data_IF_347843592213
#
_entry.id   IF_347843592213
#
_cell.length_a   1.000
_cell.length_b   1.000
_cell.length_c   1.000
_cell.angle_alpha   90.00
_cell.angle_beta   90.00
_cell.angle_gamma   90.00
#
_symmetry.space_group_name_H-M   'P 1'
#
loop_
_entity.id
_entity.type
_entity.pdbx_description
1 polymer ?
#
# COMPACT_ATOMS: atom_id res chain seq x y z
N UNK A 1 -3.41 20.43 14.66
CA UNK A 1 -2.66 19.98 15.52
C UNK A 1 -3.15 19.37 16.78
N UNK A 2 -4.09 18.25 16.21
CA UNK A 2 -4.72 17.32 17.04
C UNK A 2 -4.30 15.80 17.24
N UNK A 3 -3.19 15.63 17.24
CA UNK A 3 -2.62 13.82 17.38
C UNK A 3 -2.09 13.93 18.50
N UNK A 4 -2.62 13.82 19.99
CA UNK A 4 -2.49 13.75 20.95
C UNK A 4 -2.46 11.93 20.56
N UNK A 5 -1.40 11.24 20.34
CA UNK A 5 -1.23 9.43 20.79
C UNK A 5 -0.42 9.32 21.62
N UNK A 6 -1.04 8.55 22.27
CA UNK A 6 -0.03 7.47 23.86
C UNK A 6 0.99 7.24 22.99
N UNK A 7 2.13 8.14 23.64
CA UNK A 7 3.80 7.31 23.61
C UNK A 7 4.14 8.45 22.65
N UNK A 8 3.50 9.70 22.90
CA UNK A 8 3.79 11.28 22.13
C UNK A 8 5.10 11.91 22.06
N UNK A 9 6.15 11.52 23.62
CA UNK A 9 7.44 11.55 23.86
C UNK A 9 8.25 10.83 22.93
N UNK A 10 8.21 9.70 22.50
CA UNK A 10 8.86 8.72 21.76
C UNK A 10 8.45 9.05 20.23
N UNK A 11 7.39 9.65 19.55
CA UNK A 11 7.61 9.53 18.43
C UNK A 11 7.87 11.38 17.96
N UNK A 12 7.77 12.09 19.13
CA UNK A 12 8.00 13.47 19.08
C UNK A 12 9.90 13.28 19.16
N UNK A 13 10.52 12.49 20.30
CA UNK A 13 11.78 12.39 20.26
C UNK A 13 12.38 12.04 18.41
N UNK A 14 11.72 10.70 18.23
CA UNK A 14 11.75 10.55 16.89
C UNK A 14 11.56 11.49 15.49
N UNK A 15 10.63 11.98 15.84
CA UNK A 15 10.78 13.56 14.81
C UNK A 15 11.94 14.39 15.11
N UNK A 16 11.99 14.70 16.14
CA UNK A 16 13.25 15.61 16.24
C UNK A 16 14.30 15.42 16.17
N UNK A 17 15.05 14.03 16.22
CA UNK A 17 15.97 13.13 15.91
C UNK A 17 15.91 13.05 14.29
N UNK A 18 14.75 12.83 13.81
CA UNK A 18 14.75 13.14 12.40
C UNK A 18 14.74 14.31 11.47
N UNK A 19 14.61 15.45 12.46
CA UNK A 19 14.81 16.94 12.07
C UNK A 19 16.03 17.41 12.14
N UNK A 20 16.90 17.13 13.24
CA UNK A 20 18.56 17.25 13.63
C UNK A 20 19.09 16.38 12.45
N UNK A 21 19.05 15.56 11.85
CA UNK A 21 19.34 14.30 10.63
C UNK A 21 19.43 15.29 9.43
N UNK A 22 17.90 15.73 9.10
CA UNK A 22 17.79 16.71 7.42
C UNK A 22 18.41 17.78 8.04
N UNK A 23 18.89 18.02 9.15
CA UNK A 23 19.43 19.57 9.25
C UNK A 23 21.18 19.44 9.34
N UNK A 24 21.10 18.46 9.38
CA UNK A 24 22.74 18.01 9.65
C UNK A 24 23.24 17.15 8.90
N UNK A 25 22.66 17.28 7.06
CA UNK A 25 23.89 17.54 6.05
C UNK A 25 23.67 16.71 5.01
N UNK A 26 22.55 16.63 4.85
CA UNK A 26 22.20 15.80 3.46
C UNK A 26 21.37 16.35 2.67
N UNK A 27 21.46 17.86 2.20
CA UNK A 27 20.82 18.59 1.11
C UNK A 27 20.61 17.97 0.15
N UNK A 28 21.55 17.22 -0.61
CA UNK A 28 20.93 16.26 -1.62
C UNK A 28 20.03 14.93 -1.55
N UNK A 29 19.49 14.88 -0.10
CA UNK A 29 18.44 13.55 0.01
C UNK A 29 17.06 13.81 -0.76
N UNK A 30 16.84 13.05 -1.92
CA UNK A 30 15.65 13.20 -2.27
C UNK A 30 13.84 12.93 -1.84
N UNK A 31 14.70 12.86 -0.27
CA UNK A 31 13.59 12.15 0.76
C UNK A 31 12.61 13.44 1.02
N UNK A 32 11.61 13.12 0.29
CA UNK A 32 10.68 14.26 1.29
C UNK A 32 9.71 13.23 2.02
N UNK A 33 9.16 13.88 3.23
CA UNK A 33 8.06 13.42 4.26
C UNK A 33 7.26 14.38 3.96
N UNK A 34 5.93 13.88 3.42
CA UNK A 34 4.45 14.65 3.35
C UNK A 34 3.96 13.91 4.77
N UNK A 35 3.11 15.47 4.86
CA UNK A 35 1.94 14.89 6.44
C UNK A 35 0.96 14.70 5.93
N UNK A 36 0.14 14.36 7.35
CA UNK A 36 -0.83 14.00 6.97
C UNK A 36 -1.57 15.02 6.53
N UNK A 37 -2.54 14.85 5.15
CA UNK A 37 -3.54 15.75 4.93
C UNK A 37 -5.06 15.87 5.18
N UNK A 38 -5.80 16.31 5.25
CA UNK A 38 -7.32 16.20 5.22
C UNK A 38 -7.72 15.17 4.19
N UNK A 39 -9.02 14.37 4.85
CA UNK A 39 -9.51 13.39 4.10
C UNK A 39 -10.05 13.62 3.05
N UNK A 40 -9.99 14.59 2.86
CA UNK A 40 -10.38 15.23 1.26
C UNK A 40 -9.98 15.29 0.29
N UNK A 41 -8.69 15.95 0.54
CA UNK A 41 -7.15 16.07 -0.35
C UNK A 41 -6.09 15.22 0.19
N UNK A 42 -6.25 13.82 1.20
CA UNK A 42 -5.12 12.94 0.91
C UNK A 42 -4.66 12.06 -0.23
N UNK A 43 -6.13 11.67 -0.92
CA UNK A 43 -5.76 10.92 -2.22
C UNK A 43 -4.91 11.87 -2.96
N UNK A 44 -4.60 12.97 -3.19
CA UNK A 44 -3.83 13.69 -4.03
C UNK A 44 -2.25 13.25 -3.94
N UNK A 45 -2.19 12.80 -2.72
CA UNK A 45 -0.44 12.52 -2.69
C UNK A 45 -0.23 11.66 -3.47
N UNK A 46 -1.07 10.47 -3.82
CA UNK A 46 -0.57 9.34 -5.27
C UNK A 46 -0.65 9.91 -6.88
N UNK A 47 -0.56 11.42 -6.73
CA UNK A 47 0.06 11.84 -7.88
C UNK A 47 1.42 12.06 -8.11
N UNK A 48 2.11 11.72 -6.86
CA UNK A 48 3.75 12.53 -6.61
C UNK A 48 4.59 11.56 -6.58
N UNK A 49 4.25 10.11 -6.78
CA UNK A 49 5.05 8.63 -6.63
C UNK A 49 4.46 7.78 -7.88
N UNK A 50 5.00 6.47 -8.44
CA UNK A 50 4.72 5.82 -9.30
C UNK A 50 4.54 4.18 -8.70
N UNK A 51 5.53 4.38 -7.68
CA UNK A 51 5.69 3.02 -7.02
C UNK A 51 5.21 3.18 -5.46
N UNK A 52 4.39 2.39 -5.17
CA UNK A 52 3.93 2.30 -3.93
C UNK A 52 4.12 0.98 -2.82
N UNK A 53 4.79 0.99 -1.67
CA UNK A 53 5.68 0.67 -0.99
C UNK A 53 4.54 0.14 0.72
N UNK A 54 3.90 -1.01 0.79
CA UNK A 54 3.60 -1.31 1.90
C UNK A 54 3.88 -2.44 2.66
N UNK A 55 4.75 -2.34 3.30
CA UNK A 55 5.63 -2.67 4.62
C UNK A 55 4.10 -3.28 5.64
N UNK A 56 4.13 -4.64 6.36
CA UNK A 56 3.20 -4.62 7.08
C UNK A 56 4.03 -6.26 7.82
N UNK A 57 3.77 -5.29 9.52
CA UNK A 57 4.70 -6.91 10.39
C UNK A 57 3.64 -7.56 10.69
N UNK A 58 4.27 -8.93 10.85
CA UNK A 58 3.60 -10.06 11.19
C UNK A 58 3.33 -10.35 12.62
N UNK A 59 1.55 -9.79 12.94
CA UNK A 59 0.90 -9.57 14.22
C UNK A 59 0.08 -10.10 13.96
N UNK A 60 -1.30 -10.43 15.10
CA UNK A 60 -2.31 -10.67 14.92
C UNK A 60 -3.05 -9.50 14.64
N UNK A 61 -3.05 -8.30 15.28
CA UNK A 61 -3.95 -7.49 14.78
C UNK A 61 -3.70 -7.07 13.41
N UNK A 62 -2.43 -7.02 13.11
CA UNK A 62 -1.98 -7.13 11.24
C UNK A 62 -2.98 -7.51 10.52
N UNK A 63 -3.38 -8.99 10.47
CA UNK A 63 -4.16 -9.75 10.27
C UNK A 63 -5.69 -9.63 9.80
N UNK A 64 -6.12 -8.35 10.92
CA UNK A 64 -7.70 -8.20 10.97
C UNK A 64 -7.75 -6.89 10.07
N UNK A 65 -6.27 -5.64 9.81
CA UNK A 65 -6.85 -4.63 9.09
C UNK A 65 -7.38 -5.30 7.92
N UNK A 66 -7.71 -4.09 7.54
CA UNK A 66 -8.18 -3.97 5.45
C UNK A 66 -6.50 -3.61 5.03
N UNK A 67 -7.38 -4.04 3.76
CA UNK A 67 -6.50 -4.06 2.43
C UNK A 67 -6.25 -2.82 1.84
N UNK A 68 -6.42 -1.56 2.60
CA UNK A 68 -7.01 -0.12 2.30
C UNK A 68 -5.54 0.68 1.56
N UNK A 69 -4.29 0.13 1.91
CA UNK A 69 -3.23 0.52 1.17
C UNK A 69 -3.16 -0.02 -0.52
N UNK A 70 -3.38 -1.62 -0.44
CA UNK A 70 -3.71 -2.09 -1.85
C UNK A 70 -4.77 -1.34 -2.74
N UNK A 71 -6.00 -1.19 -1.80
CA UNK A 71 -7.31 -0.70 -2.81
C UNK A 71 -6.75 0.88 -2.87
N UNK A 72 -5.74 1.49 -2.39
CA UNK A 72 -5.30 2.97 -2.77
C UNK A 72 -4.40 3.14 -3.88
N UNK A 73 -3.28 2.27 -3.79
CA UNK A 73 -2.80 2.07 -4.84
C UNK A 73 -3.02 1.32 -6.16
N UNK A 74 -4.19 0.35 -6.04
CA UNK A 74 -4.88 0.04 -7.25
C UNK A 74 -5.66 1.25 -7.80
N UNK A 75 -6.68 1.83 -7.31
CA UNK A 75 -7.26 3.17 -7.76
C UNK A 75 -6.42 4.09 -8.44
N UNK A 76 -5.27 4.13 -8.25
CA UNK A 76 -4.47 5.22 -8.26
C UNK A 76 -3.43 4.96 -9.04
N UNK A 77 -3.37 3.58 -10.16
CA UNK A 77 -2.48 2.72 -11.08
C UNK A 77 -1.01 2.86 -10.58
N UNK A 78 -1.13 2.77 -9.12
CA UNK A 78 0.62 2.48 -8.74
C UNK A 78 0.75 0.76 -8.75
N UNK A 79 2.31 0.79 -8.80
CA UNK A 79 2.76 -0.72 -9.02
C UNK A 79 2.88 -0.73 -7.48
N UNK A 80 2.62 -1.69 -7.03
CA UNK A 80 2.95 -1.80 -5.41
C UNK A 80 4.02 -2.89 -5.51
N UNK A 81 4.78 -2.46 -4.37
CA UNK A 81 5.26 -3.67 -3.25
C UNK A 81 5.00 -4.05 -2.05
N UNK A 82 4.33 -4.83 -1.91
CA UNK A 82 3.25 -5.06 -0.70
C UNK A 82 3.98 -6.68 0.16
N UNK A 83 3.68 -6.49 1.58
CA UNK A 83 4.16 -8.07 2.36
C UNK A 83 3.03 -8.60 1.87
N UNK A 84 3.67 -9.93 1.54
CA UNK A 84 3.06 -11.49 1.38
C UNK A 84 2.55 -11.86 3.13
N UNK A 85 1.02 -10.47 3.80
CA UNK A 85 0.73 -10.87 5.13
C UNK A 85 -0.60 -10.43 5.00
N UNK A 86 -1.56 -11.43 5.56
CA UNK A 86 -2.77 -10.42 6.10
C UNK A 86 -3.71 -9.83 5.00
N UNK A 87 -4.33 -8.89 5.07
CA UNK A 87 -5.25 -8.64 4.41
C UNK A 87 -4.85 -8.26 2.69
N UNK A 88 -3.32 -7.92 2.37
CA UNK A 88 -2.96 -7.39 1.38
C UNK A 88 -2.72 -8.83 0.61
N UNK A 89 -2.99 -10.07 0.93
CA UNK A 89 -3.46 -11.23 0.16
C UNK A 89 -4.56 -11.84 -0.19
N UNK A 90 -5.46 -10.37 -0.33
CA UNK A 90 -6.70 -10.73 -0.68
C UNK A 90 -6.85 -10.40 -2.38
N UNK A 91 -6.22 -9.50 -2.37
CA UNK A 91 -6.12 -8.63 -3.99
C UNK A 91 -5.11 -8.90 -4.37
N UNK A 92 -3.75 -8.97 -3.28
CA UNK A 92 -2.59 -9.00 -4.45
C UNK A 92 -2.40 -10.60 -4.93
N UNK A 93 -1.51 -10.90 -6.01
CA UNK A 93 -1.51 -11.54 -6.80
C UNK A 93 0.42 -11.39 -7.02
N UNK A 94 1.67 -12.35 -6.35
CA UNK A 94 3.09 -12.07 -7.08
C UNK A 94 2.67 -11.99 -8.55
N UNK A 95 4.07 -11.34 -9.30
CA UNK A 95 4.11 -10.93 -10.38
C UNK A 95 5.53 -11.60 -10.59
N UNK A 96 5.66 -12.25 -9.76
CA UNK A 96 7.15 -13.33 -9.98
C UNK A 96 7.14 -14.79 -9.51
N UNK A 97 7.19 -15.41 -10.25
CA UNK A 97 6.99 -17.15 -9.69
C UNK A 97 8.22 -17.34 -8.85
N UNK A 98 8.42 -18.65 -8.38
CA UNK A 98 9.02 -19.13 -7.17
C UNK A 98 10.13 -20.09 -8.59
N UNK A 99 11.38 -19.18 -8.47
CA UNK A 99 12.20 -19.42 -9.81
C UNK A 99 12.60 -18.42 -10.99
N UNK A 100 11.80 -17.26 -10.32
CA UNK A 100 11.87 -16.03 -10.89
C UNK A 100 11.23 -15.49 -12.66
N UNK A 101 10.67 -16.72 -12.99
CA UNK A 101 9.63 -16.53 -13.85
C UNK A 101 8.28 -15.36 -13.89
N UNK A 102 7.82 -14.86 -14.93
CA UNK A 102 6.86 -13.88 -14.54
C UNK A 102 5.76 -14.52 -14.82
N UNK A 103 4.85 -14.29 -13.73
CA UNK A 103 3.28 -14.57 -13.57
C UNK A 103 2.35 -13.74 -14.51
N UNK A 104 1.67 -14.18 -15.50
CA UNK A 104 1.05 -12.82 -16.43
C UNK A 104 0.03 -12.59 -15.15
N UNK A 105 -0.63 -13.49 -14.36
CA UNK A 105 -2.02 -12.51 -13.78
C UNK A 105 -1.14 -12.01 -12.48
N UNK A 106 0.34 -11.90 -12.19
CA UNK A 106 0.28 -10.88 -11.30
C UNK A 106 0.51 -9.51 -11.01
N UNK A 107 -0.24 -8.92 -10.03
CA UNK A 107 -0.81 -7.49 -10.21
C UNK A 107 -0.07 -6.64 -9.17
N UNK A 108 1.00 -7.36 -8.28
CA UNK A 108 2.09 -6.55 -7.35
C UNK A 108 3.40 -7.58 -6.96
N UNK A 109 4.22 -6.84 -6.82
CA UNK A 109 5.68 -7.86 -5.81
C UNK A 109 5.19 -7.58 -4.46
N UNK A 110 5.56 -9.22 -4.35
CA UNK A 110 5.08 -9.23 -3.22
C UNK A 110 6.14 -9.75 -2.30
N UNK A 111 6.53 -9.67 -1.19
CA UNK A 111 7.53 -10.03 -0.24
C UNK A 111 7.22 -10.84 1.43
N UNK A 112 7.29 -11.98 0.93
CA UNK A 112 7.22 -13.19 1.90
C UNK A 112 8.35 -12.86 3.59
N UNK A 113 7.75 -12.94 4.28
CA UNK A 113 8.02 -12.58 5.78
C UNK A 113 8.59 -11.41 5.78
N UNK A 114 8.36 -10.75 7.01
CA UNK A 114 8.72 -9.31 7.62
C UNK A 114 10.23 -9.07 7.55
N UNK A 115 11.00 -10.34 7.18
CA UNK A 115 13.19 -9.96 7.82
C UNK A 115 13.74 -9.82 6.53
N UNK A 116 12.91 -10.08 5.48
CA UNK A 116 13.90 -9.65 4.21
C UNK A 116 13.85 -8.70 3.44
N UNK A 117 14.55 -7.56 3.80
CA UNK A 117 14.95 -6.81 3.61
C UNK A 117 15.59 -6.74 2.01
N UNK A 118 16.57 -7.67 1.72
CA UNK A 118 17.27 -8.03 0.31
C UNK A 118 16.44 -7.96 -0.95
N UNK A 119 14.81 -8.33 -0.09
CA UNK A 119 13.68 -8.26 -1.59
C UNK A 119 13.09 -7.48 -1.55
N UNK A 120 12.75 -6.18 -0.90
CA UNK A 120 12.08 -5.01 -0.55
C UNK A 120 13.17 -4.68 -1.73
N UNK A 121 14.77 -4.12 -1.48
CA UNK A 121 15.85 -3.17 -2.47
C UNK A 121 15.28 -4.15 -3.71
N UNK A 122 15.33 -5.15 -3.78
CA UNK A 122 15.86 -6.34 -5.15
C UNK A 122 14.22 -5.54 -6.00
N UNK A 123 13.49 -5.75 -5.58
CA UNK A 123 11.93 -5.42 -6.31
C UNK A 123 11.77 -3.32 -6.36
N UNK A 124 12.10 -3.16 -5.89
CA UNK A 124 12.34 -1.25 -5.66
C UNK A 124 13.32 -1.33 -7.73
N UNK A 125 14.19 -1.97 -7.45
CA UNK A 125 15.53 -1.83 -8.22
C UNK A 125 14.99 -2.46 -9.49
N UNK A 126 14.32 -3.77 -9.43
CA UNK A 126 13.44 -4.60 -10.69
C UNK A 126 12.61 -3.23 -11.44
N UNK A 127 11.53 -2.69 -10.60
CA UNK A 127 10.87 -1.68 -10.79
C UNK A 127 11.57 0.03 -11.42
N UNK A 128 12.54 0.07 -10.71
CA UNK A 128 13.07 1.09 -11.53
C UNK A 128 13.83 0.74 -12.96
N UNK A 129 14.80 -0.17 -12.73
CA UNK A 129 15.12 -0.80 -14.00
C UNK A 129 14.16 -1.10 -15.46
N UNK A 130 12.62 -1.36 -14.87
CA UNK A 130 11.97 -1.86 -15.93
C UNK A 130 10.88 -0.89 -16.09
N UNK A 131 10.46 0.76 -16.21
CA UNK A 131 9.55 1.53 -16.21
C UNK A 131 8.27 1.05 -16.80
N UNK A 132 8.57 0.22 -17.41
CA UNK A 132 6.70 -0.32 -18.39
C UNK A 132 6.36 -1.60 -17.64
N UNK A 133 6.78 -1.99 -16.27
CA UNK A 133 6.32 -2.54 -15.56
C UNK A 133 5.79 -2.39 -14.25
N UNK A 134 6.17 -1.05 -14.31
CA UNK A 134 5.68 0.39 -13.47
C UNK A 134 3.93 0.15 -14.03
N UNK A 135 3.99 0.53 -14.72
CA UNK A 135 2.77 0.58 -15.80
C UNK A 135 1.60 0.03 -15.81
N UNK A 136 2.47 -1.59 -15.97
CA UNK A 136 1.63 -2.94 -16.28
C UNK A 136 0.92 -3.78 -14.66
N UNK A 137 2.05 -3.65 -14.06
CA UNK A 137 1.39 -3.36 -12.49
C UNK A 137 0.56 -2.81 -12.16
N UNK A 138 0.53 -1.35 -12.15
CA UNK A 138 -0.85 -0.33 -11.75
C UNK A 138 -1.72 -0.56 -12.32
N UNK A 139 -1.86 -0.91 -13.60
CA UNK A 139 -2.89 -1.23 -14.53
C UNK A 139 -3.57 -2.51 -14.29
N UNK A 140 -2.96 -3.62 -13.77
CA UNK A 140 -3.63 -5.06 -13.44
C UNK A 140 -4.02 -4.63 -11.96
N UNK A 141 -3.28 -3.91 -11.25
CA UNK A 141 -3.98 -3.95 -9.49
C UNK A 141 -5.14 -3.05 -9.92
N UNK A 142 -4.71 -1.66 -10.89
CA UNK A 142 -6.38 -1.08 -10.85
C UNK A 142 -7.73 -2.37 -11.16
N UNK A 143 -7.29 -3.14 -12.64
CA UNK A 143 -8.49 -3.95 -12.88
C UNK A 143 -8.96 -4.75 -11.33
N UNK A 144 -7.98 -5.35 -10.89
CA UNK A 144 -8.57 -5.68 -9.98
C UNK A 144 -9.05 -5.58 -8.73
N UNK A 145 -8.81 -4.22 -8.33
CA UNK A 145 -9.44 -3.26 -7.41
C UNK A 145 -10.73 -2.17 -7.95
N UNK A 146 -10.20 -1.53 -8.91
CA UNK A 146 -11.48 -0.72 -9.46
C UNK A 146 -12.93 -1.20 -9.33
N UNK A 147 -13.31 -2.54 -9.46
CA UNK A 147 -14.71 -2.65 -9.97
C UNK A 147 -15.24 -3.00 -8.97
N UNK A 148 -14.18 -3.60 -7.71
CA UNK A 148 -15.57 -4.21 -6.27
C UNK A 148 -15.18 -3.02 -5.66
N UNK A 149 -14.61 -1.92 -5.70
CA UNK A 149 -14.28 -1.29 -4.13
C UNK A 149 -14.59 0.26 -4.27
N UNK A 150 -15.28 0.28 -5.44
CA UNK A 150 -16.47 1.31 -6.07
C UNK A 150 -17.58 1.75 -4.64
N UNK A 151 -17.56 2.77 -4.44
CA UNK A 151 -19.08 3.18 -3.27
C UNK A 151 -20.03 2.68 -4.32
N UNK A 152 -20.17 2.55 -5.31
CA UNK A 152 -21.62 2.05 -5.83
C UNK A 152 -21.87 0.62 -5.97
N UNK A 153 -20.78 0.11 -6.17
CA UNK A 153 -20.81 -1.04 -5.94
C UNK A 153 -21.01 -2.06 -4.79
N UNK A 154 -20.27 -1.19 -3.54
CA UNK A 154 -20.32 -1.66 -2.18
C UNK A 154 -21.68 -1.37 -1.84
N UNK A 155 -22.64 -0.03 -1.98
CA UNK A 155 -23.48 0.23 -1.69
C UNK A 155 -24.76 -0.24 -2.35
N UNK A 156 -24.58 -1.09 -3.31
CA UNK A 156 -25.47 -1.93 -4.09
C UNK A 156 -25.61 -3.16 -3.20
N UNK A 157 -24.14 -3.91 -3.33
CA UNK A 157 -24.07 -5.45 -2.40
C UNK A 157 -24.60 -5.39 -0.74
N UNK A 158 -24.30 -4.41 -0.58
CA UNK A 158 -24.92 -3.80 0.56
C UNK A 158 -26.36 -4.11 0.89
N UNK A 159 -26.64 -3.27 -0.12
CA UNK A 159 -28.72 -3.06 0.18
C UNK A 159 -29.76 -4.32 -0.31
N UNK A 160 -28.48 -5.37 -1.47
CA UNK A 160 -28.77 -6.65 -1.75
C UNK A 160 -29.17 -7.30 -0.12
N UNK A 161 -27.70 -7.32 0.54
CA UNK A 161 -27.72 -7.80 1.26
C UNK A 161 -28.81 -7.96 2.93
N UNK A 162 -29.28 -6.60 2.93
CA UNK A 162 -29.98 -6.32 3.59
C UNK A 162 -31.20 -6.80 3.46
N UNK A 163 -31.77 -6.60 2.11
CA UNK A 163 -33.07 -7.22 1.56
C UNK A 163 -32.86 -9.04 1.71
N UNK A 164 -32.10 -9.72 1.71
CA UNK A 164 -31.78 -10.92 1.77
C UNK A 164 -32.16 -10.86 2.92
N UNK A 165 -31.45 -10.67 4.11
CA UNK A 165 -31.98 -10.51 6.13
C UNK A 165 -33.29 -10.09 6.26
N UNK A 166 -33.79 -9.54 5.71
CA UNK A 166 -35.28 -9.21 6.08
C UNK A 166 -36.41 -10.04 5.36
N UNK A 167 -36.38 -10.90 4.19
CA UNK A 167 -36.92 -11.84 3.57
C UNK A 167 -36.83 -13.11 4.29
N UNK A 168 -35.36 -13.08 5.26
CA UNK A 168 -35.24 -14.78 6.07
C UNK A 168 -35.22 -14.40 7.39
N UNK A 169 -35.75 -13.49 7.76
CA UNK A 169 -36.83 -12.92 9.65
C UNK A 169 -38.14 -13.11 9.46
#
# INVERSE_FOLDING_TARGET
DNYRIIGEDSYRDELLTFKKKQISGNENSNYRRVWTKPITTYASNYNNFDISIAPLKEHIFNKVKSQLKVIEAGIHKKALIVQDFGPYTIDCINALERGGGINPKGNSLMVPKAKNHKLWYQHMKRLVDNPNMITDLGEKLYETVFPYYTLEYITKNRAEWYRELIRKS
#
